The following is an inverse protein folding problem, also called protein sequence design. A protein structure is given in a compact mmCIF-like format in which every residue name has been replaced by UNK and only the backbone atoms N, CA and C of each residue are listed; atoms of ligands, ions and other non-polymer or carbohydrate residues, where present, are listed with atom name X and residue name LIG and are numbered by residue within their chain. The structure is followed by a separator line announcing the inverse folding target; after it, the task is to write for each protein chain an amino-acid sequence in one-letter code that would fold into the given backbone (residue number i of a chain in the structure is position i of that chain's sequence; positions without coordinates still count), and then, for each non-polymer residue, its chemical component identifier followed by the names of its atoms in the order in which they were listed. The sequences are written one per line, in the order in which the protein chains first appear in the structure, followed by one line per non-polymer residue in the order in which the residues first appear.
data_IF_936691226040
#
_entry.id   IF_936691226040
#
_cell.length_a   1.000
_cell.length_b   1.000
_cell.length_c   1.000
_cell.angle_alpha   90.00
_cell.angle_beta   90.00
_cell.angle_gamma   90.00
#
_symmetry.space_group_name_H-M   'P 1'
#
loop_
_entity.id
_entity.type
_entity.pdbx_description
1 polymer ?
#
# COMPACT_ATOMS: atom_id res chain seq x y z
N UNK A 1 -27.90 -14.78 4.64
CA UNK A 1 -27.52 -14.13 5.20
C UNK A 1 -26.11 -14.72 5.79
N UNK A 2 -24.88 -15.02 5.33
CA UNK A 2 -23.91 -15.50 5.76
C UNK A 2 -22.81 -14.95 6.63
N UNK A 3 -23.06 -14.83 8.02
CA UNK A 3 -21.99 -14.04 8.89
C UNK A 3 -21.09 -15.00 9.34
N UNK A 4 -19.92 -14.93 8.34
CA UNK A 4 -18.84 -16.12 8.61
C UNK A 4 -18.04 -14.73 9.15
N UNK A 5 -17.50 -14.87 10.13
CA UNK A 5 -16.70 -13.86 11.26
C UNK A 5 -15.13 -14.26 10.68
N UNK A 6 -14.70 -13.65 10.62
CA UNK A 6 -13.16 -14.04 10.02
C UNK A 6 -12.41 -15.33 11.48
N UNK A 7 -12.19 -16.26 10.94
CA UNK A 7 -11.24 -17.26 11.65
C UNK A 7 -10.03 -17.46 11.96
N UNK A 8 -9.38 -17.13 12.57
CA UNK A 8 -7.88 -17.00 12.49
C UNK A 8 -7.26 -18.45 12.44
N UNK A 9 -8.23 -19.67 12.73
CA UNK A 9 -7.79 -20.98 12.92
C UNK A 9 -7.13 -21.62 11.54
N UNK A 10 -7.70 -20.64 10.01
CA UNK A 10 -7.14 -21.27 8.97
C UNK A 10 -6.37 -20.34 7.92
N UNK A 11 -6.40 -19.15 9.02
CA UNK A 11 -5.48 -18.14 8.06
C UNK A 11 -4.01 -18.57 7.67
N UNK A 12 -3.81 -18.52 6.44
CA UNK A 12 -2.65 -18.64 5.98
C UNK A 12 -2.18 -16.81 5.25
N UNK A 13 -0.69 -16.98 4.89
CA UNK A 13 -0.48 -16.08 3.95
C UNK A 13 -0.60 -16.17 2.53
N UNK A 14 -1.02 -15.29 2.01
CA UNK A 14 -1.29 -15.22 0.25
C UNK A 14 -0.88 -13.83 -0.18
N UNK A 15 -0.59 -14.18 -1.36
CA UNK A 15 -0.22 -12.32 -2.48
C UNK A 15 -1.12 -13.11 -3.11
N UNK A 16 -1.52 -11.92 -3.66
CA UNK A 16 -2.67 -11.56 -4.28
C UNK A 16 -1.98 -10.37 -5.40
N UNK A 17 -1.95 -10.86 -6.89
CA UNK A 17 -1.32 -9.93 -7.42
C UNK A 17 -2.78 -9.59 -8.24
N UNK A 18 -3.53 -8.21 -8.64
CA UNK A 18 -4.34 -7.78 -9.51
C UNK A 18 -3.94 -7.01 -10.71
N UNK A 19 -3.81 -7.05 -11.70
CA UNK A 19 -3.25 -7.01 -12.99
C UNK A 19 -4.77 -5.58 -13.33
N UNK A 20 -4.45 -4.76 -14.51
CA UNK A 20 -4.83 -3.56 -14.49
C UNK A 20 -5.50 -4.15 -16.19
N UNK A 21 -6.15 -4.31 -16.70
CA UNK A 21 -6.05 -4.30 -18.27
C UNK A 21 -4.95 -3.34 -19.28
N UNK A 22 -4.79 -4.16 -20.06
CA UNK A 22 -3.70 -3.17 -20.90
C UNK A 22 -3.94 -2.30 -22.04
N UNK A 23 -5.68 -1.92 -22.24
CA UNK A 23 -6.21 -1.21 -23.03
C UNK A 23 -6.81 -0.02 -22.07
N UNK A 24 -6.49 0.27 -20.71
CA UNK A 24 -7.02 1.31 -19.90
C UNK A 24 -5.62 1.51 -19.21
N UNK A 25 -3.93 1.03 -19.36
CA UNK A 25 -2.80 2.34 -19.05
C UNK A 25 -2.72 3.65 -20.58
N UNK A 26 -3.34 3.97 -19.86
CA UNK A 26 -3.08 5.80 -20.44
C UNK A 26 -1.70 6.01 -19.92
N UNK A 27 -0.60 6.26 -21.14
CA UNK A 27 0.36 7.18 -20.65
C UNK A 27 -0.33 8.64 -21.05
N UNK A 28 0.16 9.07 -20.13
CA UNK A 28 -0.24 10.66 -19.88
C UNK A 28 1.34 11.33 -20.43
N UNK A 29 1.31 12.07 -21.38
CA UNK A 29 2.35 13.12 -22.37
C UNK A 29 2.82 14.32 -21.22
N UNK A 30 2.36 14.36 -20.23
CA UNK A 30 2.12 16.04 -19.33
C UNK A 30 3.08 15.24 -18.28
N UNK A 31 3.83 14.12 -18.04
CA UNK A 31 4.54 13.91 -16.75
C UNK A 31 4.19 13.78 -15.28
N UNK A 32 3.07 13.85 -14.98
CA UNK A 32 3.17 13.68 -13.81
C UNK A 32 3.19 12.97 -12.86
N UNK A 33 3.42 12.77 -11.71
CA UNK A 33 4.14 12.16 -10.86
C UNK A 33 3.70 10.34 -10.30
N UNK A 34 2.32 10.24 -10.90
CA UNK A 34 1.85 8.60 -10.85
C UNK A 34 0.71 8.59 -11.61
N UNK A 35 0.97 7.76 -12.57
CA UNK A 35 0.19 7.60 -13.69
C UNK A 35 -0.81 6.34 -13.19
N UNK A 36 -1.52 6.04 -14.08
CA UNK A 36 -2.24 4.81 -13.88
C UNK A 36 -3.82 4.47 -15.11
N UNK A 37 -4.10 3.38 -15.58
CA UNK A 37 -4.89 4.04 -16.12
C UNK A 37 -6.09 4.78 -15.87
N UNK A 38 -6.83 5.26 -17.25
CA UNK A 38 -7.77 6.55 -16.58
C UNK A 38 -8.92 5.84 -15.88
N UNK A 39 -8.93 4.39 -16.18
CA UNK A 39 -10.47 3.74 -15.62
C UNK A 39 -10.16 3.56 -14.51
N UNK A 40 -8.61 3.39 -13.42
CA UNK A 40 -8.22 3.14 -12.70
C UNK A 40 -8.16 4.34 -11.37
N UNK A 41 -8.24 5.61 -11.97
CA UNK A 41 -8.00 6.90 -11.80
C UNK A 41 -9.80 7.34 -11.49
N UNK A 42 -10.31 6.37 -12.06
CA UNK A 42 -11.82 7.04 -11.94
C UNK A 42 -12.27 6.57 -10.68
N UNK A 43 -11.75 5.34 -10.26
CA UNK A 43 -12.36 4.64 -9.01
C UNK A 43 -11.17 4.94 -7.71
N UNK A 44 -10.57 5.22 -7.71
CA UNK A 44 -9.13 5.10 -6.63
C UNK A 44 -9.80 5.74 -5.30
N UNK A 45 -10.59 6.52 -5.85
CA UNK A 45 -10.96 7.29 -4.21
C UNK A 45 -12.01 5.70 -3.36
N UNK A 46 -13.10 5.51 -4.22
CA UNK A 46 -13.46 4.05 -3.96
C UNK A 46 -13.03 3.17 -3.56
N UNK A 47 -11.96 3.05 -3.88
CA UNK A 47 -10.65 1.56 -3.73
C UNK A 47 -10.46 1.63 -2.47
N UNK A 48 -9.79 2.87 -2.32
CA UNK A 48 -8.91 3.81 -0.87
C UNK A 48 -9.91 3.46 -0.13
N UNK A 49 -11.31 3.65 -0.08
CA UNK A 49 -12.29 3.81 1.11
C UNK A 49 -12.29 2.38 1.35
N UNK A 50 -12.20 1.56 0.69
CA UNK A 50 -12.36 0.33 0.99
C UNK A 50 -11.52 -0.13 1.66
N UNK A 51 -10.61 -0.07 0.92
CA UNK A 51 -9.06 -0.46 2.00
C UNK A 51 -9.11 -0.48 3.09
N UNK A 52 -9.45 1.19 3.60
CA UNK A 52 -9.26 1.56 4.87
C UNK A 52 -10.76 0.58 5.59
N UNK A 53 -12.00 0.69 5.35
CA UNK A 53 -12.98 -0.10 5.36
C UNK A 53 -12.64 -1.90 5.67
N UNK A 54 -12.58 -2.44 4.72
CA UNK A 54 -11.35 -4.37 5.10
C UNK A 54 -10.31 -3.94 6.10
N UNK A 55 -10.02 -2.84 6.45
CA UNK A 55 -9.03 -3.35 7.59
C UNK A 55 -9.54 -3.06 8.78
N UNK A 56 -10.61 -3.39 9.09
CA UNK A 56 -11.45 -3.02 10.34
C UNK A 56 -12.13 -4.59 10.84
N UNK A 57 -11.83 -5.31 11.61
CA UNK A 57 -12.10 -6.74 12.15
C UNK A 57 -13.58 -6.46 11.84
N UNK A 58 -14.77 -5.36 12.26
CA UNK A 58 -15.85 -6.18 12.09
C UNK A 58 -16.55 -5.70 10.36
N UNK A 59 -15.62 -5.40 9.53
CA UNK A 59 -16.36 -5.41 8.13
C UNK A 59 -16.69 -6.84 7.69
N UNK A 60 -17.40 -7.12 7.35
CA UNK A 60 -17.87 -8.48 6.22
C UNK A 60 -16.80 -9.08 5.64
N UNK A 61 -15.78 -8.43 5.00
CA UNK A 61 -14.91 -8.48 3.82
C UNK A 61 -12.98 -8.06 4.79
N UNK A 62 -13.20 -8.11 5.97
CA UNK A 62 -12.16 -7.71 6.75
C UNK A 62 -10.97 -9.36 6.41
N UNK A 63 -9.43 -8.63 6.09
CA UNK A 63 -8.44 -9.51 5.60
C UNK A 63 -7.56 -8.58 6.69
N UNK A 64 -6.56 -9.62 7.69
CA UNK A 64 -5.17 -8.93 8.02
C UNK A 64 -4.04 -8.57 6.79
N UNK A 65 -3.95 -7.75 6.42
CA UNK A 65 -3.24 -6.84 4.90
C UNK A 65 -1.43 -6.67 6.09
N UNK A 66 -0.61 -7.72 5.35
CA UNK A 66 0.79 -7.24 5.78
C UNK A 66 1.05 -6.14 4.56
N UNK A 67 1.08 -6.22 3.54
CA UNK A 67 1.00 -4.92 2.50
C UNK A 67 0.12 -4.52 1.65
N UNK A 68 -0.12 -3.84 1.16
CA UNK A 68 -0.87 -3.67 -0.01
C UNK A 68 -0.07 -2.14 -0.80
N UNK A 69 0.11 -2.24 -1.78
CA UNK A 69 1.14 -1.29 -2.89
C UNK A 69 0.13 -1.50 -4.44
N UNK A 70 0.34 -0.25 -4.91
CA UNK A 70 0.30 -0.08 -6.45
C UNK A 70 1.69 -0.99 -6.75
N UNK A 71 1.22 -1.76 -8.25
CA UNK A 71 1.92 -2.30 -8.76
C UNK A 71 2.79 -1.21 -9.83
N UNK A 72 4.43 -1.35 -10.51
CA UNK A 72 4.29 0.42 -10.80
C UNK A 72 5.07 -0.94 -12.16
N UNK A 73 5.04 0.24 -13.59
CA UNK A 73 5.71 -0.38 -14.73
C UNK A 73 6.85 0.24 -14.92
N UNK A 74 7.93 -0.42 -15.46
CA UNK A 74 9.54 -0.36 -15.35
C UNK A 74 9.99 1.37 -14.97
N UNK A 75 9.25 1.97 -15.28
CA UNK A 75 9.11 3.58 -15.63
C UNK A 75 8.86 4.10 -13.89
N UNK A 76 8.62 3.33 -13.13
CA UNK A 76 8.79 3.66 -11.78
C UNK A 76 7.26 4.70 -11.22
N UNK A 77 6.83 5.00 -12.13
CA UNK A 77 5.13 5.93 -12.06
C UNK A 77 4.12 5.04 -12.60
N UNK A 78 4.14 4.60 -13.75
CA UNK A 78 3.03 4.10 -13.93
C UNK A 78 2.49 2.95 -13.42
N UNK A 79 1.22 2.89 -12.73
CA UNK A 79 0.62 1.94 -12.05
C UNK A 79 -0.18 1.28 -13.14
N UNK A 80 0.61 -0.22 -12.37
CA UNK A 80 0.12 -1.34 -13.54
C UNK A 80 -1.28 -2.31 -13.18
N UNK A 81 -1.14 -2.50 -11.78
CA UNK A 81 -1.92 -3.01 -10.94
C UNK A 81 -1.85 -2.80 -9.45
N UNK A 82 -2.49 -3.87 -8.80
CA UNK A 82 -2.55 -3.86 -7.30
C UNK A 82 -1.88 -4.98 -6.29
N UNK A 83 -1.24 -5.28 -5.92
CA UNK A 83 -0.05 -6.36 -5.10
C UNK A 83 -0.20 -6.51 -3.40
N UNK A 84 -1.22 -7.05 -2.85
CA UNK A 84 -1.24 -7.67 -1.73
C UNK A 84 -1.03 -8.73 -1.04
N UNK A 85 -0.55 -8.50 0.29
CA UNK A 85 -0.16 -9.44 0.71
C UNK A 85 -1.06 -10.01 2.32
N UNK A 86 -1.58 -10.80 2.05
CA UNK A 86 -2.68 -10.82 3.55
C UNK A 86 -2.44 -12.24 3.97
N UNK A 87 -2.99 -12.26 5.53
CA UNK A 87 -3.39 -13.29 6.17
C UNK A 87 -4.76 -13.52 6.45
N UNK A 88 -5.34 -14.60 5.72
CA UNK A 88 -6.75 -14.88 5.21
C UNK A 88 -7.02 -16.68 5.16
N UNK A 89 -7.82 -17.20 5.00
CA UNK A 89 -8.52 -18.27 4.44
C UNK A 89 -8.24 -18.12 2.68
N UNK A 90 -8.63 -19.00 1.64
CA UNK A 90 -8.39 -18.59 0.68
C UNK A 90 -9.84 -17.87 0.57
N UNK A 91 -10.84 -18.28 0.58
CA UNK A 91 -12.58 -17.65 0.28
C UNK A 91 -12.53 -16.27 0.67
N UNK A 92 -11.78 -16.16 1.85
CA UNK A 92 -11.74 -14.41 2.65
C UNK A 92 -10.84 -13.69 1.34
N UNK A 93 -9.95 -14.14 0.74
CA UNK A 93 -9.03 -13.85 -0.12
C UNK A 93 -9.73 -13.35 -1.46
N UNK A 94 -10.90 -14.54 -1.92
CA UNK A 94 -11.75 -14.61 -2.98
C UNK A 94 -13.19 -13.36 -2.57
N UNK A 95 -13.58 -13.09 -1.89
CA UNK A 95 -14.55 -12.32 -1.38
C UNK A 95 -14.00 -11.17 -1.13
N UNK A 96 -13.02 -10.55 -0.53
CA UNK A 96 -12.09 -9.57 -0.29
C UNK A 96 -11.46 -8.95 -1.99
N UNK A 97 -11.36 -9.68 -2.82
CA UNK A 97 -11.09 -9.06 -4.49
C UNK A 97 -12.55 -8.79 -5.00
N UNK A 98 -13.37 -9.79 -4.77
CA UNK A 98 -14.72 -9.56 -5.73
C UNK A 98 -15.23 -8.61 -5.32
N UNK A 99 -15.20 -7.62 -3.69
CA UNK A 99 -15.85 -6.88 -3.49
C UNK A 99 -15.62 -5.46 -3.72
N UNK A 100 -14.04 -5.15 -3.91
CA UNK A 100 -13.15 -4.40 -4.28
C UNK A 100 -13.46 -3.31 -5.53
N UNK A 101 -13.95 -1.82 -5.54
CA UNK A 101 -14.61 -1.49 -6.85
C UNK A 101 -13.71 -1.57 -7.66
N UNK A 102 -12.46 -1.90 -7.88
CA UNK A 102 -11.93 -2.07 -9.05
C UNK A 102 -11.86 -3.44 -9.52
N UNK A 103 -12.48 -4.26 -8.87
CA UNK A 103 -13.03 -5.54 -9.05
C UNK A 103 -14.26 -5.73 -9.85
N UNK A 104 -15.62 -4.66 -9.48
CA UNK A 104 -16.52 -4.55 -9.58
C UNK A 104 -16.30 -3.66 -10.93
N UNK A 105 -16.11 -2.96 -10.80
CA UNK A 105 -16.03 -1.80 -12.22
C UNK A 105 -14.68 -2.26 -13.32
N UNK A 106 -14.01 -3.46 -13.29
CA UNK A 106 -13.46 -3.98 -13.87
C UNK A 106 -11.95 -3.86 -14.54
N UNK A 107 -11.66 -2.68 -13.39
CA UNK A 107 -10.27 -2.39 -13.72
C UNK A 107 -9.26 -3.24 -13.62
N UNK A 108 -9.24 -4.01 -13.18
CA UNK A 108 -8.43 -5.14 -13.18
C UNK A 108 -8.49 -6.00 -14.00
N UNK A 109 -7.88 -6.89 -15.00
CA UNK A 109 -8.36 -7.40 -16.55
C UNK A 109 -7.69 -9.21 -15.11
N UNK A 110 -7.07 -9.43 -14.70
CA UNK A 110 -6.61 -10.68 -13.88
C UNK A 110 -6.13 -10.56 -12.73
N UNK A 111 -6.49 -11.35 -11.81
CA UNK A 111 -6.23 -11.62 -10.47
C UNK A 111 -6.02 -13.38 -10.70
N UNK A 112 -4.55 -13.08 -9.63
CA UNK A 112 -4.01 -14.00 -9.09
C UNK A 112 -4.00 -14.37 -7.44
N UNK A 113 -4.63 -15.07 -6.93
CA UNK A 113 -4.49 -15.77 -5.81
C UNK A 113 -3.67 -16.30 -5.08
N UNK A 114 -2.37 -16.42 -4.71
CA UNK A 114 -1.30 -17.81 -4.61
C UNK A 114 -0.90 -17.51 -3.08
N UNK A 115 -0.77 -18.82 -3.03
CA UNK A 115 -0.41 -19.37 -1.05
C UNK A 115 1.28 -19.08 -0.86
N UNK A 116 1.25 -17.70 0.01
CA UNK A 116 2.59 -17.28 0.20
C UNK A 116 3.34 -17.84 1.22
N UNK A 117 4.03 -19.34 1.07
CA UNK A 117 4.73 -20.11 2.55
C UNK A 117 5.90 -19.20 2.29
N UNK A 118 6.52 -18.82 2.96
CA UNK A 118 7.87 -18.13 3.18
C UNK A 118 8.80 -19.35 3.62
N UNK A 119 9.47 -19.25 2.45
CA UNK A 119 10.57 -20.20 3.39
C UNK A 119 11.02 -19.64 4.58
N UNK A 120 10.94 -19.73 6.02
CA UNK A 120 11.57 -18.87 7.17
C UNK A 120 13.29 -19.96 7.00
N UNK A 121 13.75 -19.69 5.92
CA UNK A 121 15.42 -19.60 6.47
C UNK A 121 15.35 -18.37 7.27
N UNK A 122 15.39 -18.02 8.13
CA UNK A 122 15.92 -17.01 8.93
C UNK A 122 17.04 -16.55 8.43
N UNK A 123 17.26 -15.47 8.49
CA UNK A 123 18.22 -15.05 8.19
C UNK A 123 19.07 -14.99 9.71
N UNK A 124 19.45 -16.07 10.14
CA UNK A 124 20.31 -16.04 11.75
C UNK A 124 21.57 -15.84 10.81
N UNK A 125 22.16 -14.31 11.33
CA UNK A 125 23.12 -13.88 11.84
C UNK A 125 24.55 -14.07 10.91
N UNK A 126 24.48 -13.42 10.28
CA UNK A 126 25.63 -13.01 9.99
C UNK A 126 25.98 -11.90 10.24
N UNK A 127 25.99 -11.73 11.87
CA UNK A 127 27.13 -10.43 12.85
C UNK A 127 28.29 -10.84 12.52
N UNK A 128 28.63 -9.86 11.44
CA UNK A 128 30.17 -9.60 11.33
C UNK A 128 29.84 -8.72 12.16
N UNK A 129 30.77 -8.79 13.71
CA UNK A 129 30.89 -7.82 14.69
C UNK A 129 31.91 -7.08 13.83
N UNK A 130 31.34 -5.54 14.09
CA UNK A 130 31.82 -4.47 13.80
C UNK A 130 33.39 -4.02 14.60
N UNK A 131 34.70 -4.55 14.39
CA UNK A 131 35.88 -4.64 14.53
C UNK A 131 36.12 -3.10 15.18
N UNK A 132 35.68 -3.00 16.67
CA UNK A 132 36.14 -1.51 17.21
C UNK A 132 37.53 -0.90 16.65
N UNK A 133 37.62 0.51 16.00
CA UNK A 133 38.42 1.20 15.48
C UNK A 133 38.66 2.06 16.53
N UNK A 134 40.53 1.97 16.65
CA UNK A 134 40.80 2.87 18.50
C UNK A 134 39.99 4.40 18.44
N UNK A 135 40.06 4.79 19.34
CA UNK A 135 39.65 6.43 19.63
C UNK A 135 40.80 7.13 19.49
N UNK A 136 40.67 8.17 18.55
CA UNK A 136 41.98 8.88 18.51
C UNK A 136 40.86 10.19 18.52
N UNK A 137 41.28 10.99 20.35
CA UNK A 137 40.50 12.14 20.41
C UNK A 137 41.15 13.28 19.61
N UNK A 138 40.60 14.34 19.98
CA UNK A 138 40.87 15.86 19.90
C UNK A 138 39.74 16.57 18.85
N UNK A 139 39.60 17.38 18.37
CA UNK A 139 39.24 18.95 19.33
C UNK A 139 38.42 19.66 19.07
N UNK A 140 37.38 20.15 20.23
CA UNK A 140 37.13 21.82 20.45
C UNK A 140 36.89 22.49 18.90
N UNK A 141 35.61 23.07 18.98
CA UNK A 141 35.11 25.14 18.61
C UNK A 141 33.83 25.16 18.88
N UNK A 142 33.37 26.27 19.64
CA UNK A 142 32.54 26.65 19.73
C UNK A 142 32.05 27.73 18.48
N UNK A 143 30.72 28.28 18.16
CA UNK A 143 30.10 29.05 17.65
C UNK A 143 28.56 28.92 17.61
N UNK A 144 27.99 30.36 18.09
CA UNK A 144 26.38 30.22 18.27
C UNK A 144 25.95 31.26 16.50
N UNK A 145 25.04 30.90 15.84
CA UNK A 145 24.80 31.35 14.89
C UNK A 145 23.06 32.00 14.91
N UNK A 146 22.33 32.60 15.66
CA UNK A 146 21.19 33.38 15.61
C UNK A 146 21.04 33.90 14.33
N UNK A 147 19.52 33.43 14.00
CA UNK A 147 19.02 34.26 12.71
C UNK A 147 17.63 33.71 12.78
N UNK A 148 16.52 35.44 13.37
CA UNK A 148 15.48 35.13 13.54
C UNK A 148 15.28 35.45 11.84
N UNK A 149 13.75 35.07 11.80
CA UNK A 149 12.58 34.97 10.66
C UNK A 149 11.82 34.89 10.54
N UNK A 150 11.15 35.90 11.32
CA UNK A 150 9.78 35.93 11.17
C UNK A 150 9.07 36.34 9.37
N UNK A 151 7.79 35.36 9.45
CA UNK A 151 6.83 36.19 8.83
C UNK A 151 5.66 35.06 8.13
N UNK A 152 4.66 35.26 8.01
CA UNK A 152 3.40 36.17 8.19
C UNK A 152 2.23 35.48 7.44
N UNK A 153 1.02 35.64 8.14
CA UNK A 153 -0.60 35.71 7.56
C UNK A 153 -0.53 34.72 6.17
N UNK A 154 -1.63 34.32 6.55
CA UNK A 154 -3.00 33.66 6.04
C UNK A 154 -3.47 32.73 5.28
N UNK A 155 -5.01 32.66 5.43
CA UNK A 155 -6.18 31.64 4.58
C UNK A 155 -5.98 30.50 4.58
N UNK A 156 -6.88 29.85 4.81
CA UNK A 156 -8.31 30.53 5.04
C UNK A 156 -9.29 29.28 5.71
N UNK A 157 -10.78 29.89 5.75
CA UNK A 157 -11.93 28.83 6.41
C UNK A 157 -12.48 27.67 5.97
N UNK A 158 -12.97 26.45 6.77
CA UNK A 158 -14.11 25.85 6.62
C UNK A 158 -14.69 26.35 6.11
N UNK A 159 -15.53 25.73 4.94
CA UNK A 159 -17.04 25.92 4.51
C UNK A 159 -17.52 23.99 3.80
N UNK A 160 -18.20 23.12 4.83
CA UNK A 160 -19.08 22.53 4.33
C UNK A 160 -19.42 21.39 3.31
N UNK A 161 -19.55 20.48 4.18
CA UNK A 161 -20.56 19.43 3.37
C UNK A 161 -21.81 20.28 2.73
N UNK A 162 -22.43 19.21 2.22
CA UNK A 162 -24.34 19.25 1.88
C UNK A 162 -24.08 18.75 0.40
N UNK A 163 -24.56 17.74 -0.22
CA UNK A 163 -25.77 16.51 0.41
C UNK A 163 -25.45 16.21 -0.90
#
# INVERSE_FOLDING_TARGET
MISGAFSPANAQLWTVYCMDGPDRIVHDPSGGKRKGGLHRMAYLNEHNAYQIATSLQSHRCFVRKQASVPMLAPDGITMIGSCFLVKASREDCERFIQMDPYYVNNVWASVSINKFSGATKALEGSSSEPTTAPASRTRDQRGPHNLQGTNSAGNGFYISRRI
#
